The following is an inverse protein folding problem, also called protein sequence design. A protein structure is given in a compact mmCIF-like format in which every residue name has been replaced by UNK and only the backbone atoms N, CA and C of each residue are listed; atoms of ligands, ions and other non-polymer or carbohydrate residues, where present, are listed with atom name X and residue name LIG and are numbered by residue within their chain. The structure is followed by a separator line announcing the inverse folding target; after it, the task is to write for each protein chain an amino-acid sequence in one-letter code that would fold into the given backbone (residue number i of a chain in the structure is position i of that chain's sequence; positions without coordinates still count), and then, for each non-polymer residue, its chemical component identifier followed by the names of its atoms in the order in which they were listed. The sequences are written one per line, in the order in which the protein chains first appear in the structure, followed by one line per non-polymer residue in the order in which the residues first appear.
data_IF_523303389839
#
_entry.id   IF_523303389839
#
_cell.length_a   1.000
_cell.length_b   1.000
_cell.length_c   1.000
_cell.angle_alpha   90.00
_cell.angle_beta   90.00
_cell.angle_gamma   90.00
#
_symmetry.space_group_name_H-M   'P 1'
#
loop_
_entity.id
_entity.type
_entity.pdbx_description
1 polymer ?
#
# COMPACT_ATOMS: atom_id res chain seq x y z
N UNK A 1 26.06 22.33 9.46
CA UNK A 1 25.39 21.59 8.22
C UNK A 1 24.72 20.70 9.01
N UNK A 2 23.43 20.68 9.28
CA UNK A 2 22.75 19.15 9.84
C UNK A 2 22.06 18.60 8.54
N UNK A 3 22.72 17.30 8.85
CA UNK A 3 22.04 16.29 7.67
C UNK A 3 20.42 16.27 7.84
N UNK A 4 19.86 17.12 7.45
CA UNK A 4 17.80 17.05 6.96
C UNK A 4 17.42 17.57 5.65
N UNK A 5 16.49 16.79 4.84
CA UNK A 5 16.15 16.30 3.62
C UNK A 5 16.24 15.11 3.32
N UNK A 6 16.64 14.49 3.49
CA UNK A 6 16.36 12.96 3.02
C UNK A 6 14.85 12.73 3.01
N UNK A 7 14.02 12.96 2.36
CA UNK A 7 12.40 12.77 2.52
C UNK A 7 12.21 11.52 3.05
N UNK A 8 11.37 11.48 4.19
CA UNK A 8 11.30 10.14 5.07
C UNK A 8 10.16 9.14 3.85
N UNK A 9 10.48 7.66 3.63
CA UNK A 9 9.78 6.83 2.68
C UNK A 9 8.06 7.07 3.34
N UNK A 10 7.04 6.80 2.89
CA UNK A 10 5.82 6.37 3.16
C UNK A 10 5.76 4.77 3.08
N UNK A 11 4.85 5.14 4.14
CA UNK A 11 4.69 3.66 5.21
C UNK A 11 3.40 2.96 4.56
N UNK A 12 3.82 1.67 4.09
CA UNK A 12 2.59 1.07 3.67
C UNK A 12 2.34 0.30 4.87
N UNK A 13 0.83 -0.23 5.43
CA UNK A 13 0.56 -1.02 6.43
C UNK A 13 -0.44 -2.37 5.43
N UNK A 14 0.38 -3.47 5.71
CA UNK A 14 -0.70 -4.61 5.71
C UNK A 14 -1.91 -5.16 6.34
N UNK A 15 -2.64 -4.84 5.70
CA UNK A 15 -3.97 -5.79 6.65
C UNK A 15 -4.40 -7.38 6.20
N UNK A 16 -4.42 -8.36 7.08
CA UNK A 16 -4.56 -9.74 6.59
C UNK A 16 -4.17 -10.09 4.86
N UNK A 17 -2.59 -9.67 5.12
CA UNK A 17 -2.42 -10.20 3.38
C UNK A 17 -1.26 -11.49 3.96
N UNK A 18 -1.50 -12.85 3.05
CA UNK A 18 -0.22 -13.49 3.20
C UNK A 18 1.19 -13.51 2.84
N UNK A 19 1.87 -14.47 3.74
CA UNK A 19 3.85 -14.17 3.81
C UNK A 19 3.94 -14.45 2.27
N UNK A 20 3.34 -15.06 1.90
CA UNK A 20 3.58 -15.33 0.30
C UNK A 20 3.53 -13.73 -0.11
N UNK A 21 2.58 -13.05 -0.40
CA UNK A 21 2.24 -11.86 -1.36
C UNK A 21 2.88 -10.44 -0.10
N UNK A 22 3.05 -10.68 1.29
CA UNK A 22 4.02 -9.88 1.62
C UNK A 22 5.40 -9.99 1.54
N UNK A 23 5.72 -11.36 1.36
CA UNK A 23 7.47 -11.24 0.75
C UNK A 23 7.39 -10.83 -0.57
N UNK A 24 6.48 -11.22 -1.51
CA UNK A 24 6.50 -10.88 -2.55
C UNK A 24 6.35 -9.16 -2.88
N UNK A 25 5.75 -8.53 -1.98
CA UNK A 25 5.26 -6.92 -1.83
C UNK A 25 6.76 -6.55 -1.92
N UNK A 26 7.67 -6.59 -0.32
CA UNK A 26 8.51 -6.34 0.04
C UNK A 26 10.27 -6.10 -0.92
N UNK A 27 9.73 -7.88 -1.51
CA UNK A 27 11.23 -7.41 -2.78
C UNK A 27 10.52 -6.58 -4.08
N UNK A 28 9.58 -6.68 -4.20
CA UNK A 28 9.08 -5.59 -5.59
C UNK A 28 9.36 -4.24 -5.57
N UNK A 29 9.10 -3.83 -3.93
CA UNK A 29 9.02 -2.35 -3.27
C UNK A 29 10.52 -2.36 -3.64
N UNK A 30 11.43 -3.35 -2.93
CA UNK A 30 13.15 -2.97 -3.08
C UNK A 30 13.31 -2.86 -4.03
N UNK A 31 12.85 -3.51 -5.03
CA UNK A 31 13.63 -3.93 -6.62
C UNK A 31 13.24 -1.90 -7.49
N UNK A 32 11.70 -2.17 -7.14
CA UNK A 32 10.77 -0.36 -7.74
C UNK A 32 11.35 0.82 -6.85
N UNK A 33 11.73 0.76 -5.87
CA UNK A 33 12.60 1.66 -4.64
C UNK A 33 13.19 2.87 -6.14
N UNK A 34 13.64 2.81 -6.91
CA UNK A 34 14.58 3.50 -7.62
C UNK A 34 13.70 4.34 -8.95
N UNK A 35 12.33 3.96 -9.02
CA UNK A 35 11.34 4.25 -10.13
C UNK A 35 10.17 5.03 -9.40
N UNK A 36 9.80 4.39 -8.26
CA UNK A 36 8.67 4.89 -7.55
C UNK A 36 9.52 6.22 -6.66
N UNK A 37 9.08 7.14 -7.17
CA UNK A 37 9.02 8.74 -6.24
C UNK A 37 7.49 8.94 -5.96
N UNK A 38 7.33 9.00 -4.86
CA UNK A 38 8.06 9.30 -3.59
C UNK A 38 8.39 7.08 -2.82
N UNK A 39 9.56 6.93 -2.38
CA UNK A 39 9.81 6.17 -1.93
C UNK A 39 8.78 5.51 -0.78
N UNK A 40 8.71 3.87 -1.16
CA UNK A 40 7.83 3.77 -0.41
C UNK A 40 8.37 2.66 0.80
N UNK A 41 7.79 2.18 2.02
CA UNK A 41 8.59 0.61 2.92
C UNK A 41 7.31 0.41 3.86
N UNK A 42 7.26 -1.31 4.20
CA UNK A 42 6.47 -1.77 4.65
C UNK A 42 6.62 -1.40 6.10
N UNK A 43 6.07 -1.10 7.16
CA UNK A 43 5.65 -0.95 8.46
C UNK A 43 5.84 -2.46 9.21
N UNK A 44 7.00 -2.55 10.17
CA UNK A 44 6.96 -3.80 10.51
C UNK A 44 5.40 -4.01 11.55
N UNK A 45 5.20 -3.39 12.75
CA UNK A 45 4.58 -3.07 13.54
C UNK A 45 4.74 -2.30 13.50
N UNK A 46 2.78 -1.79 14.60
CA UNK A 46 2.26 -0.57 14.66
C UNK A 46 2.50 0.23 15.74
N UNK A 47 3.08 1.34 15.40
CA UNK A 47 3.60 2.13 16.32
C UNK A 47 3.49 4.16 15.75
N UNK A 48 3.47 4.15 14.63
CA UNK A 48 3.49 4.63 13.99
C UNK A 48 2.17 4.99 13.12
N UNK A 49 1.34 5.89 12.75
CA UNK A 49 0.45 6.04 11.86
C UNK A 49 0.53 6.04 10.05
N UNK A 50 0.45 5.01 9.59
CA UNK A 50 0.79 4.49 8.21
C UNK A 50 0.40 5.36 7.46
N UNK A 51 1.43 6.33 6.09
CA UNK A 51 0.43 6.85 5.37
C UNK A 51 -0.51 5.76 3.90
N UNK A 52 -0.42 4.62 4.08
CA UNK A 52 -1.53 4.41 3.76
C UNK A 52 -1.61 2.57 4.21
N UNK A 53 -2.87 1.86 4.15
CA UNK A 53 -3.34 0.41 4.26
C UNK A 53 -3.48 -0.43 3.22
N UNK A 54 -3.01 -1.54 2.46
CA UNK A 54 -3.59 -2.06 1.96
C UNK A 54 -4.35 -3.69 2.59
N UNK A 55 -5.18 -3.46 2.13
CA UNK A 55 -6.47 -4.57 2.89
C UNK A 55 -6.69 -5.73 2.19
N UNK A 56 -6.04 -7.06 2.56
CA UNK A 56 -6.90 -8.16 1.72
C UNK A 56 -8.32 -7.86 1.70
N UNK A 57 -8.98 -8.08 0.50
CA UNK A 57 -10.42 -8.26 0.63
C UNK A 57 -10.35 -9.43 -0.28
N UNK A 58 -9.83 -10.60 -0.59
CA UNK A 58 -10.18 -12.03 -0.41
C UNK A 58 -10.27 -12.42 0.94
N UNK A 59 -9.35 -11.99 1.66
CA UNK A 59 -9.64 -12.67 3.07
C UNK A 59 -10.97 -11.99 4.25
N UNK A 60 -11.68 -13.08 4.81
CA UNK A 60 -12.59 -12.51 5.64
C UNK A 60 -12.18 -11.40 6.64
N UNK A 61 -10.97 -11.39 7.06
CA UNK A 61 -11.00 -10.44 8.28
C UNK A 61 -10.66 -8.74 7.43
N UNK A 62 -9.87 -9.18 6.46
CA UNK A 62 -9.71 -7.92 5.86
C UNK A 62 -10.50 -7.14 5.48
N UNK A 63 -12.24 -7.62 4.88
CA UNK A 63 -13.50 -7.47 4.58
C UNK A 63 -14.19 -6.75 5.79
N UNK A 64 -14.14 -7.70 7.10
CA UNK A 64 -14.41 -6.86 8.12
C UNK A 64 -13.87 -5.23 8.60
N UNK A 65 -12.16 -5.64 8.39
CA UNK A 65 -11.30 -4.29 8.42
C UNK A 65 -12.05 -3.37 7.65
N UNK A 66 -12.18 -3.49 6.34
CA UNK A 66 -12.56 -2.69 5.09
C UNK A 66 -14.41 -2.01 5.73
N UNK A 67 -15.31 -2.82 6.03
CA UNK A 67 -16.47 -2.24 6.22
C UNK A 67 -16.64 -1.63 7.83
N UNK A 68 -15.41 -2.12 8.61
CA UNK A 68 -15.80 -1.20 10.32
C UNK A 68 -14.95 -0.96 10.88
N UNK A 69 -13.69 -0.66 10.30
CA UNK A 69 -12.57 0.14 10.55
C UNK A 69 -12.55 1.72 9.95
N UNK A 70 -12.94 2.92 10.61
CA UNK A 70 -12.23 4.42 9.91
C UNK A 70 -11.12 4.46 10.16
N UNK A 71 -10.16 4.36 9.36
CA UNK A 71 -8.77 5.20 9.41
C UNK A 71 -8.74 6.41 9.39
N UNK A 72 -9.40 7.24 10.03
CA UNK A 72 -9.02 8.54 10.14
C UNK A 72 -8.73 9.36 8.74
N UNK A 73 -9.49 8.86 7.79
CA UNK A 73 -9.06 9.62 6.46
C UNK A 73 -7.48 8.85 5.77
N UNK A 74 -6.55 8.03 6.40
CA UNK A 74 -5.60 7.56 5.77
C UNK A 74 -5.92 6.46 4.59
N UNK A 75 -5.94 7.01 3.44
CA UNK A 75 -5.52 6.06 2.44
C UNK A 75 -5.88 4.84 2.65
N UNK A 76 -7.08 4.10 2.26
CA UNK A 76 -6.91 2.28 1.76
C UNK A 76 -6.68 2.03 0.24
N UNK A 77 -6.03 0.86 0.10
CA UNK A 77 -5.83 0.30 -1.04
C UNK A 77 -6.85 -1.39 -1.17
N UNK A 78 -7.85 -1.74 -1.90
CA UNK A 78 -8.12 -3.27 -2.23
C UNK A 78 -6.88 -4.51 -2.61
N UNK A 79 -6.45 -4.83 -1.63
CA UNK A 79 -5.46 -6.06 -2.40
C UNK A 79 -6.62 -7.26 -2.93
N UNK A 80 -7.11 -7.62 -3.93
CA UNK A 80 -7.64 -8.42 -4.16
C UNK A 80 -7.54 -9.47 -5.83
N UNK A 81 -7.92 -10.29 -6.09
CA UNK A 81 -8.02 -11.23 -7.48
C UNK A 81 -9.16 -10.45 -8.63
N UNK A 82 -10.44 -9.55 -8.03
CA UNK A 82 -11.06 -9.12 -8.84
C UNK A 82 -11.62 -7.44 -8.56
N UNK A 83 -11.87 -6.42 -9.18
CA UNK A 83 -12.09 -5.33 -8.81
C UNK A 83 -13.06 -4.92 -7.92
N UNK A 84 -12.69 -4.21 -6.50
CA UNK A 84 -13.45 -3.90 -5.73
C UNK A 84 -13.92 -2.30 -6.07
N UNK A 85 -15.06 -2.26 -6.38
CA UNK A 85 -16.08 -0.96 -6.71
C UNK A 85 -15.79 -0.31 -5.50
N UNK A 86 -15.91 -0.17 -4.51
CA UNK A 86 -15.90 0.41 -3.00
C UNK A 86 -14.62 0.77 -2.86
N UNK A 87 -13.64 0.81 -3.51
CA UNK A 87 -12.18 0.83 -3.36
C UNK A 87 -11.68 2.15 -4.13
N UNK A 88 -11.16 3.15 -3.86
CA UNK A 88 -10.70 4.16 -4.52
C UNK A 88 -9.08 3.62 -5.50
N UNK A 89 -8.51 2.91 -4.81
CA UNK A 89 -7.45 2.30 -5.31
C UNK A 89 -7.34 0.45 -5.26
N UNK A 90 -7.76 -0.09 -6.16
CA UNK A 90 -7.46 -1.29 -5.93
C UNK A 90 -5.91 -1.91 -6.49
N UNK A 91 -5.21 -2.86 -5.69
CA UNK A 91 -3.91 -3.58 -6.28
C UNK A 91 -4.45 -5.11 -6.72
N UNK A 92 -4.46 -5.53 -7.96
CA UNK A 92 -4.72 -7.04 -8.39
C UNK A 92 -3.82 -7.94 -8.05
N UNK A 93 -4.19 -8.93 -8.00
CA UNK A 93 -3.87 -10.47 -7.42
C UNK A 93 -3.62 -10.70 -8.70
N UNK A 94 -2.20 -11.90 -9.58
CA UNK A 94 -1.28 -11.60 -8.78
C UNK A 94 -0.93 -10.25 -8.72
N UNK A 95 0.29 -9.76 -8.06
CA UNK A 95 0.44 -8.41 -8.21
C UNK A 95 1.51 -8.01 -9.10
N UNK A 96 1.67 -6.85 -9.75
CA UNK A 96 2.32 -6.62 -10.60
C UNK A 96 3.10 -5.01 -10.51
N UNK A 97 4.17 -5.11 -11.16
CA UNK A 97 4.91 -4.11 -11.03
C UNK A 97 4.44 -2.82 -11.97
N UNK A 98 3.69 -3.29 -13.24
CA UNK A 98 3.22 -2.16 -14.15
C UNK A 98 2.13 -2.79 -15.00
N UNK A 99 1.49 -1.66 -15.25
CA UNK A 99 0.07 -1.46 -15.74
C UNK A 99 -0.98 -0.78 -15.01
N UNK A 100 -2.11 -0.95 -15.47
CA UNK A 100 -3.30 -0.65 -14.91
C UNK A 100 -3.51 -1.54 -13.60
N UNK A 101 -3.97 -0.85 -12.17
CA UNK A 101 -3.86 -1.71 -10.84
C UNK A 101 -2.60 -2.37 -10.21
N UNK A 102 -1.43 -1.69 -10.98
CA UNK A 102 0.10 -2.45 -10.62
C UNK A 102 0.59 -1.34 -9.14
N UNK A 103 1.27 -2.22 -8.74
CA UNK A 103 2.07 -1.65 -7.28
C UNK A 103 2.94 -0.42 -8.05
N UNK A 104 3.31 -0.04 -8.95
CA UNK A 104 3.91 1.45 -9.30
C UNK A 104 2.49 2.06 -9.63
N UNK A 105 1.94 2.09 -10.43
CA UNK A 105 0.53 2.68 -10.57
C UNK A 105 -0.17 3.50 -9.30
N UNK A 106 -0.47 2.33 -8.57
CA UNK A 106 -1.73 2.41 -7.19
C UNK A 106 -0.64 3.27 -6.06
N UNK A 107 0.65 3.10 -6.16
CA UNK A 107 1.05 3.95 -5.02
C UNK A 107 1.49 4.93 -5.40
N UNK A 108 2.12 5.50 -6.67
CA UNK A 108 1.97 7.01 -7.15
C UNK A 108 0.69 7.42 -7.25
N UNK A 109 -0.39 6.85 -7.34
CA UNK A 109 -1.65 7.58 -7.41
C UNK A 109 -1.58 8.24 -5.77
N UNK A 110 -1.89 6.98 -4.98
CA UNK A 110 -1.67 7.50 -3.47
C UNK A 110 -1.05 8.04 -3.00
N UNK A 111 0.64 8.34 -3.32
CA UNK A 111 1.32 9.38 -3.24
C UNK A 111 0.87 10.98 -3.70
N UNK A 112 0.38 10.98 -4.96
CA UNK A 112 -0.21 11.93 -5.08
C UNK A 112 -1.19 12.94 -4.61
N UNK A 113 -1.81 11.70 -4.17
CA UNK A 113 -3.10 12.17 -3.11
C UNK A 113 -2.65 12.68 -1.68
N UNK A 114 -1.49 12.05 -1.17
CA UNK A 114 -1.25 12.72 0.22
C UNK A 114 -0.52 13.67 0.07
N UNK A 115 0.21 14.42 -1.35
CA UNK A 115 0.98 15.84 -1.47
C UNK A 115 -0.40 16.79 -1.79
N UNK A 116 -1.64 16.50 -1.77
CA UNK A 116 -2.72 17.60 -1.96
C UNK A 116 -3.10 18.14 -0.80
#
# INVERSE_FOLDING_TARGET
MTSEDDPRPFVLSLVSVGTDEERYLRSLLALLKTYLEPSWCIAARLGDLPDAVLVDMDSKEGRQVWENLDFGGTPRIALSRDHVLAAEWTLLKPIRAGGPHSLTEVLTSVAGKLRL
#
